data_IF_196749454708
#
_entry.id   IF_196749454708
#
_cell.length_a   1.000
_cell.length_b   1.000
_cell.length_c   1.000
_cell.angle_alpha   90.00
_cell.angle_beta   90.00
_cell.angle_gamma   90.00
#
_symmetry.space_group_name_H-M   'P 1'
#
loop_
_entity.id
_entity.type
_entity.pdbx_description
1 polymer ?
#
# COMPACT_ATOMS: atom_id res chain seq x y z
N UNK A 1 -70.01 36.83 20.70
CA UNK A 1 -68.72 36.69 21.69
C UNK A 1 -68.50 35.54 21.63
N UNK A 2 -67.22 35.24 20.76
CA UNK A 2 -66.28 33.83 21.49
C UNK A 2 -65.50 33.64 21.53
N UNK A 3 -64.48 33.43 22.14
CA UNK A 3 -63.10 32.99 22.56
C UNK A 3 -62.73 31.32 22.98
N UNK A 4 -61.57 31.28 21.96
CA UNK A 4 -61.09 29.56 21.18
C UNK A 4 -60.18 29.24 22.97
N UNK A 5 -60.04 27.56 22.61
CA UNK A 5 -58.51 27.25 23.23
C UNK A 5 -59.17 25.70 23.39
N UNK A 6 -58.67 24.47 22.98
CA UNK A 6 -57.49 24.30 21.79
C UNK A 6 -57.41 22.70 22.40
N UNK A 7 -56.37 21.93 21.33
CA UNK A 7 -56.08 20.74 21.64
C UNK A 7 -56.25 19.34 21.98
N UNK A 8 -56.60 18.44 20.76
CA UNK A 8 -56.37 17.19 20.81
C UNK A 8 -56.02 16.96 18.84
N UNK A 9 -55.34 15.60 19.08
CA UNK A 9 -55.51 14.47 19.80
C UNK A 9 -53.70 13.67 19.45
N UNK A 10 -54.01 12.74 20.22
CA UNK A 10 -53.13 11.29 20.27
C UNK A 10 -52.14 10.94 19.19
N UNK A 11 -51.18 10.58 18.47
CA UNK A 11 -50.23 10.21 18.04
C UNK A 11 -49.98 8.96 18.68
N UNK A 12 -50.20 7.80 18.38
CA UNK A 12 -50.16 6.11 18.06
C UNK A 12 -48.99 5.54 17.02
N UNK A 13 -48.05 4.57 17.92
CA UNK A 13 -46.97 4.03 17.07
C UNK A 13 -47.75 2.89 16.41
N UNK A 14 -47.22 3.04 14.87
CA UNK A 14 -47.48 1.91 13.33
C UNK A 14 -46.50 1.91 12.62
N UNK A 15 -45.38 1.50 12.35
CA UNK A 15 -43.65 1.30 11.66
C UNK A 15 -44.78 1.20 10.20
N UNK A 16 -43.10 1.99 9.64
CA UNK A 16 -42.68 1.92 8.01
C UNK A 16 -43.33 2.49 7.18
N UNK A 17 -42.99 3.06 6.55
CA UNK A 17 -42.42 2.60 4.77
C UNK A 17 -41.71 2.68 4.16
N UNK A 18 -40.99 2.29 3.59
CA UNK A 18 -39.39 2.10 2.47
C UNK A 18 -40.13 3.94 1.31
N UNK A 19 -38.79 3.95 0.97
CA UNK A 19 -38.52 4.71 -0.35
C UNK A 19 -37.05 5.02 -0.64
N UNK A 20 -36.69 4.18 -1.28
CA UNK A 20 -35.50 4.55 -2.53
C UNK A 20 -34.33 5.56 -2.49
N UNK A 21 -33.37 5.03 -2.78
CA UNK A 21 -31.86 5.78 -3.88
C UNK A 21 -31.62 6.74 -3.33
N UNK A 22 -29.90 6.40 -2.45
CA UNK A 22 -29.13 7.47 -2.98
C UNK A 22 -27.87 7.07 -3.59
N UNK A 23 -27.56 7.04 -5.34
CA UNK A 23 -26.46 6.62 -5.96
C UNK A 23 -25.08 7.29 -5.08
N UNK A 24 -23.66 6.55 -4.81
CA UNK A 24 -22.46 6.62 -5.08
C UNK A 24 -22.13 8.02 -5.00
N UNK A 25 -20.90 8.19 -3.90
CA UNK A 25 -19.71 8.71 -3.95
C UNK A 25 -18.71 8.04 -3.22
N UNK A 26 -17.49 7.61 -4.05
CA UNK A 26 -16.48 7.40 -3.62
C UNK A 26 -15.97 6.48 -2.09
N UNK A 27 -16.10 5.14 -2.61
CA UNK A 27 -15.64 3.87 -1.72
C UNK A 27 -14.39 4.01 -1.69
N UNK A 28 -13.40 5.17 -1.14
CA UNK A 28 -11.90 4.82 -1.13
C UNK A 28 -11.92 2.82 -0.52
N UNK A 29 -11.25 2.02 -0.98
CA UNK A 29 -11.51 0.77 -1.14
C UNK A 29 -10.17 0.74 -0.28
N UNK A 30 -10.28 0.79 1.00
CA UNK A 30 -9.07 -0.14 1.80
C UNK A 30 -8.97 -1.14 1.40
N UNK A 31 -7.65 -1.63 0.57
CA UNK A 31 -7.79 -2.88 0.04
C UNK A 31 -7.45 -3.96 1.28
N UNK A 32 -8.59 -4.31 1.91
CA UNK A 32 -8.41 -5.38 2.63
C UNK A 32 -7.36 -6.49 2.42
N UNK A 33 -6.84 -6.51 3.12
CA UNK A 33 -5.81 -7.71 2.85
C UNK A 33 -5.65 -9.31 2.46
N UNK A 34 -5.42 -8.87 0.92
CA UNK A 34 -5.30 -10.21 0.35
C UNK A 34 -4.98 -11.56 0.88
N UNK A 35 -5.54 -12.67 1.09
CA UNK A 35 -5.81 -13.89 1.47
C UNK A 35 -4.17 -14.20 0.92
N UNK A 36 -3.62 -15.03 1.81
CA UNK A 36 -1.89 -15.90 1.32
C UNK A 36 -2.20 -16.42 -0.12
N UNK A 37 -3.28 -17.07 -0.48
CA UNK A 37 -3.59 -18.12 -1.36
C UNK A 37 -3.54 -17.19 -2.55
N UNK A 38 -3.77 -15.40 -2.62
CA UNK A 38 -3.68 -15.27 -3.68
C UNK A 38 -2.72 -14.00 -3.65
N UNK A 39 -2.19 -14.15 -2.83
CA UNK A 39 -0.86 -13.46 -2.52
C UNK A 39 -0.16 -14.50 -3.77
N UNK A 40 0.15 -15.53 -3.16
CA UNK A 40 1.31 -16.79 -3.93
C UNK A 40 0.89 -16.71 -5.37
N UNK A 41 -0.47 -16.42 -5.79
CA UNK A 41 -0.58 -16.56 -7.41
C UNK A 41 0.25 -15.91 -8.35
N UNK A 42 0.52 -14.64 -7.65
CA UNK A 42 1.53 -13.32 -8.19
C UNK A 42 2.92 -13.79 -8.35
N UNK A 43 3.29 -13.06 -9.84
CA UNK A 43 4.75 -13.19 -9.90
C UNK A 43 5.93 -13.12 -9.04
N UNK A 44 5.58 -11.91 -8.48
CA UNK A 44 6.31 -11.18 -7.27
C UNK A 44 6.83 -11.66 -6.09
N UNK A 45 5.73 -12.42 -5.82
CA UNK A 45 5.61 -13.02 -4.37
C UNK A 45 6.66 -13.61 -3.83
N UNK A 46 7.43 -14.67 -4.15
CA UNK A 46 8.55 -15.20 -4.07
C UNK A 46 10.15 -14.24 -3.62
N UNK A 47 9.66 -13.19 -4.64
CA UNK A 47 10.70 -12.11 -4.24
C UNK A 47 10.67 -11.39 -3.12
N UNK A 48 9.20 -11.26 -2.85
CA UNK A 48 8.96 -10.52 -1.44
C UNK A 48 8.71 -11.30 -0.35
N UNK A 49 9.20 -12.23 -0.05
CA UNK A 49 9.46 -13.64 0.72
C UNK A 49 10.98 -13.43 0.81
N UNK A 50 11.81 -13.85 -0.39
CA UNK A 50 13.32 -13.51 -0.27
C UNK A 50 13.81 -12.42 0.69
N UNK A 51 13.05 -11.04 0.11
CA UNK A 51 13.23 -9.73 0.72
C UNK A 51 13.33 -9.66 2.01
N UNK A 52 12.10 -10.19 2.10
CA UNK A 52 11.54 -10.39 4.24
C UNK A 52 12.12 -10.99 4.93
N UNK A 53 12.86 -12.27 4.36
CA UNK A 53 14.05 -13.28 5.17
C UNK A 53 15.22 -12.08 5.22
N UNK A 54 15.69 -11.49 3.88
CA UNK A 54 17.33 -10.97 4.21
C UNK A 54 16.67 -10.17 5.32
N UNK A 55 15.78 -9.21 5.15
CA UNK A 55 15.69 -7.82 6.24
C UNK A 55 15.06 -8.86 7.40
N UNK A 56 14.83 -9.88 8.17
CA UNK A 56 14.83 -10.22 9.29
C UNK A 56 16.26 -10.79 9.80
N UNK A 57 16.84 -11.34 9.22
CA UNK A 57 18.29 -11.77 9.02
C UNK A 57 19.51 -10.60 9.55
N UNK A 58 19.54 -9.51 9.03
CA UNK A 58 20.76 -8.23 8.97
C UNK A 58 19.39 -6.84 9.14
N UNK A 59 18.20 -7.11 9.77
CA UNK A 59 17.49 -5.73 9.71
C UNK A 59 18.02 -4.72 10.65
N UNK A 60 18.55 -4.48 11.49
CA UNK A 60 19.11 -4.13 12.41
C UNK A 60 20.51 -3.24 12.04
N UNK A 61 21.02 -4.07 11.07
CA UNK A 61 22.14 -2.96 10.09
C UNK A 61 21.75 -2.20 9.23
N UNK A 62 20.47 -2.27 8.56
CA UNK A 62 19.76 -1.94 7.72
C UNK A 62 18.85 -1.05 8.05
N UNK A 63 18.41 -0.90 9.33
CA UNK A 63 18.24 0.12 9.85
C UNK A 63 18.48 1.44 10.03
N UNK A 64 19.79 1.22 11.00
CA UNK A 64 20.53 2.00 11.07
C UNK A 64 21.20 2.42 9.61
N UNK A 65 21.63 1.88 8.71
CA UNK A 65 22.06 2.36 7.10
C UNK A 65 20.71 3.32 6.94
N UNK A 66 19.62 2.64 6.73
CA UNK A 66 18.52 3.41 5.71
C UNK A 66 17.62 4.27 6.79
N UNK A 67 16.93 4.19 7.78
CA UNK A 67 16.40 4.77 8.67
C UNK A 67 14.75 5.47 7.77
N UNK A 68 14.06 4.61 7.50
CA UNK A 68 13.23 5.04 6.29
C UNK A 68 12.14 4.04 6.12
N UNK A 69 10.48 4.22 6.23
CA UNK A 69 9.56 3.14 5.36
C UNK A 69 9.16 3.84 4.09
N UNK A 70 9.31 2.41 3.62
CA UNK A 70 8.89 2.66 1.96
C UNK A 70 7.69 1.70 1.85
N UNK A 71 6.86 2.08 0.94
CA UNK A 71 5.78 1.33 0.30
C UNK A 71 5.78 1.05 -1.43
N UNK A 72 5.54 0.26 -1.69
CA UNK A 72 5.71 -0.97 -2.47
C UNK A 72 4.30 -1.06 -3.38
N UNK A 73 3.68 -0.39 -4.14
CA UNK A 73 2.31 -0.20 -4.82
C UNK A 73 2.42 -0.85 -6.18
N UNK A 74 2.31 -1.86 -6.27
CA UNK A 74 2.68 -2.93 -7.56
C UNK A 74 1.19 -3.21 -8.30
N UNK A 75 1.49 -2.59 -9.44
CA UNK A 75 -0.01 -2.90 -10.53
C UNK A 75 0.11 -3.69 -11.46
N UNK A 76 -1.01 -3.74 -11.85
CA UNK A 76 -1.51 -4.93 -13.16
C UNK A 76 -2.66 -3.70 -13.85
N UNK A 77 -2.30 -3.10 -15.16
CA UNK A 77 -3.62 -2.69 -15.58
C UNK A 77 -3.58 -1.30 -15.15
N UNK A 78 -2.51 -0.65 -14.73
CA UNK A 78 -2.96 0.94 -13.75
C UNK A 78 -3.79 0.27 -12.30
N UNK A 79 -4.18 -0.60 -12.01
CA UNK A 79 -4.81 -0.99 -10.67
C UNK A 79 -3.53 -1.49 -9.85
N UNK A 80 -3.65 -1.53 -8.35
CA UNK A 80 -2.80 -1.67 -7.59
C UNK A 80 -3.42 -3.31 -7.20
N UNK A 81 -2.28 -3.99 -7.53
CA UNK A 81 -2.77 -5.54 -7.32
C UNK A 81 -2.09 -6.17 -5.78
N UNK A 82 -1.20 -5.69 -5.63
CA UNK A 82 -0.40 -6.07 -4.42
C UNK A 82 0.35 -4.80 -4.05
N UNK A 83 0.14 -4.64 -2.59
CA UNK A 83 1.09 -3.54 -1.70
C UNK A 83 1.93 -4.05 -0.90
N UNK A 84 2.98 -3.46 -0.29
CA UNK A 84 4.00 -4.26 0.20
C UNK A 84 4.74 -3.27 1.36
N UNK A 85 5.06 -2.90 2.54
CA UNK A 85 5.93 -1.89 3.30
C UNK A 85 6.96 -2.38 3.52
N UNK A 86 8.03 -1.72 3.46
CA UNK A 86 9.40 -2.09 4.17
C UNK A 86 9.86 -0.76 4.83
N UNK A 87 9.75 -1.30 6.18
CA UNK A 87 9.84 -0.78 7.51
C UNK A 87 11.19 -1.03 7.82
N UNK A 88 12.33 0.36 7.10
CA UNK A 88 14.04 0.05 8.16
C UNK A 88 14.24 1.71 9.08
N UNK A 89 13.11 1.42 9.55
CA UNK A 89 13.24 2.70 11.00
C UNK A 89 12.77 1.65 12.35
N UNK A 90 11.73 1.07 12.39
CA UNK A 90 11.16 0.63 13.79
C UNK A 90 12.22 -0.63 13.57
N UNK A 91 12.68 -0.61 15.20
CA UNK A 91 13.29 -1.80 15.74
C UNK A 91 14.32 -2.42 14.93
N UNK A 92 14.60 -3.69 14.65
CA UNK A 92 14.61 -4.39 13.61
C UNK A 92 14.52 -4.63 12.37
N UNK A 93 13.92 -3.73 12.16
CA UNK A 93 13.35 -3.75 10.68
C UNK A 93 12.36 -4.75 10.46
N UNK A 94 11.85 -4.22 9.30
CA UNK A 94 10.65 -5.75 8.98
C UNK A 94 9.67 -5.37 7.78
N UNK A 95 9.63 -6.18 6.80
CA UNK A 95 8.36 -6.14 6.14
C UNK A 95 7.16 -7.19 5.64
N UNK A 96 6.22 -6.21 5.50
CA UNK A 96 5.34 -6.95 5.33
C UNK A 96 3.68 -6.46 4.19
N UNK A 97 3.06 -7.58 3.74
CA UNK A 97 1.84 -7.00 3.49
C UNK A 97 1.20 -5.91 3.22
N UNK A 98 0.64 -5.09 2.41
CA UNK A 98 -0.32 -4.17 2.92
C UNK A 98 -0.02 -2.37 2.91
N UNK A 99 -0.48 -1.53 2.93
CA UNK A 99 -0.02 -0.07 3.60
C UNK A 99 0.75 0.33 4.60
N UNK A 100 1.53 1.16 4.60
CA UNK A 100 1.97 1.49 5.65
C UNK A 100 1.61 1.76 6.96
N UNK A 101 2.03 1.30 7.97
CA UNK A 101 1.05 1.39 9.63
C UNK A 101 1.51 2.63 10.07
N UNK A 102 2.56 3.42 9.21
CA UNK A 102 3.28 5.08 9.79
C UNK A 102 3.06 5.33 8.11
N UNK A 103 3.28 6.84 8.33
CA UNK A 103 3.79 7.30 7.15
C UNK A 103 4.89 7.12 6.42
N UNK A 104 4.71 6.19 5.17
CA UNK A 104 5.75 6.12 4.01
C UNK A 104 6.82 7.16 3.71
N UNK A 105 7.92 7.48 4.05
CA UNK A 105 9.26 8.17 3.76
C UNK A 105 8.76 8.63 1.79
N UNK A 106 8.98 7.38 1.22
CA UNK A 106 8.38 7.18 -0.15
C UNK A 106 7.67 5.94 -0.72
N UNK A 107 6.96 6.17 -1.61
CA UNK A 107 6.21 5.16 -2.13
C UNK A 107 6.82 4.73 -3.75
N UNK A 108 6.77 3.87 -4.06
CA UNK A 108 6.62 3.47 -5.30
C UNK A 108 5.27 2.76 -6.26
N UNK A 109 5.27 3.28 -7.23
CA UNK A 109 3.87 2.37 -7.77
C UNK A 109 4.87 2.20 -9.25
N UNK A 110 5.28 0.53 -9.58
CA UNK A 110 5.82 -0.06 -10.34
C UNK A 110 4.65 -0.86 -11.03
N UNK A 111 4.32 -1.66 -11.81
CA UNK A 111 3.91 -2.08 -12.64
C UNK A 111 4.49 -3.58 -12.54
N UNK A 112 3.77 -4.78 -12.77
CA UNK A 112 4.65 -5.93 -12.37
C UNK A 112 5.91 -6.63 -12.77
N UNK A 113 5.19 -6.31 -14.22
CA UNK A 113 6.63 -6.85 -15.38
C UNK A 113 7.65 -5.86 -15.29
N UNK A 114 7.50 -4.71 -14.95
CA UNK A 114 8.67 -3.34 -14.81
C UNK A 114 9.44 -4.08 -13.01
N UNK A 115 9.01 -4.59 -12.26
CA UNK A 115 9.16 -4.66 -10.93
C UNK A 115 9.99 -6.14 -11.08
N UNK A 116 9.64 -7.15 -12.12
CA UNK A 116 10.06 -8.35 -12.08
C UNK A 116 11.55 -7.81 -13.05
N UNK A 117 11.53 -7.34 -13.64
CA UNK A 117 12.85 -7.05 -14.80
C UNK A 117 13.64 -5.85 -13.78
N UNK A 118 13.26 -5.34 -12.75
CA UNK A 118 14.48 -4.12 -12.20
C UNK A 118 14.71 -5.66 -10.90
N UNK A 119 14.08 -6.59 -9.97
CA UNK A 119 14.42 -7.52 -9.50
C UNK A 119 15.76 -8.41 -9.83
N UNK A 120 14.99 -9.01 -11.32
CA UNK A 120 16.03 -9.49 -12.01
C UNK A 120 17.28 -8.92 -12.82
N UNK A 121 17.78 -7.41 -12.08
CA UNK A 121 18.82 -6.48 -12.70
C UNK A 121 18.71 -6.32 -14.23
N UNK A 122 17.89 -6.75 -14.59
CA UNK A 122 17.03 -6.49 -16.55
C UNK A 122 16.92 -5.49 -16.98
N UNK A 123 16.95 -4.84 -16.14
CA UNK A 123 16.37 -3.01 -15.89
C UNK A 123 17.75 -2.24 -14.83
N UNK A 124 18.02 -0.86 -15.49
CA UNK A 124 18.62 -0.47 -14.31
C UNK A 124 17.51 0.63 -13.67
N UNK A 125 17.43 0.65 -12.41
CA UNK A 125 15.96 1.41 -11.44
C UNK A 125 16.32 2.70 -12.36
N UNK A 126 17.34 3.65 -11.88
CA UNK A 126 17.66 5.34 -12.12
C UNK A 126 16.68 5.13 -14.14
N UNK A 127 16.87 4.80 -14.76
CA UNK A 127 16.65 5.02 -16.29
C UNK A 127 15.37 4.45 -16.47
N UNK A 128 14.82 3.72 -15.50
CA UNK A 128 13.61 3.52 -16.25
C UNK A 128 13.00 4.35 -15.09
N UNK A 129 12.85 5.12 -13.50
CA UNK A 129 12.61 5.85 -13.16
C UNK A 129 12.23 7.11 -13.75
N UNK A 130 13.61 7.70 -14.45
CA UNK A 130 13.90 8.67 -15.56
C UNK A 130 12.86 8.35 -17.06
N UNK A 131 12.81 7.29 -17.61
CA UNK A 131 11.90 7.10 -18.64
C UNK A 131 10.82 6.70 -18.11
N UNK A 132 9.74 7.85 -16.79
CA UNK A 132 8.38 6.89 -16.62
C UNK A 132 7.68 5.62 -16.74
N UNK A 133 8.46 4.72 -16.37
CA UNK A 133 8.15 3.25 -16.58
C UNK A 133 7.64 3.01 -14.54
N UNK A 134 7.81 3.49 -13.69
CA UNK A 134 7.54 3.54 -12.95
C UNK A 134 7.09 4.87 -11.90
N UNK A 135 6.46 5.16 -11.03
CA UNK A 135 6.83 6.60 -10.22
C UNK A 135 7.32 6.49 -8.88
N UNK A 136 7.39 7.63 -8.32
CA UNK A 136 8.27 7.77 -6.64
C UNK A 136 7.68 8.64 -6.21
N UNK A 137 6.83 8.79 -5.21
CA UNK A 137 6.51 9.68 -4.69
C UNK A 137 7.40 9.82 -3.27
N UNK A 138 6.94 11.36 -2.73
CA UNK A 138 8.05 11.37 -1.14
C UNK A 138 9.24 11.44 -1.41
N UNK A 139 10.41 11.42 -0.56
CA UNK A 139 11.61 11.27 -0.17
C UNK A 139 12.31 10.58 -1.59
N UNK A 140 12.28 10.58 -2.92
CA UNK A 140 12.92 10.38 -3.64
C UNK A 140 14.40 9.87 -3.53
N UNK A 141 15.27 10.26 -2.68
CA UNK A 141 17.08 10.36 -2.43
C UNK A 141 16.78 8.69 -1.35
N UNK A 142 15.84 8.49 -0.25
CA UNK A 142 15.82 7.64 0.07
C UNK A 142 15.45 6.24 -0.60
N UNK A 143 14.77 6.08 -1.46
CA UNK A 143 14.53 5.36 -2.91
C UNK A 143 16.10 4.55 -3.48
N UNK A 144 16.66 5.77 -3.72
CA UNK A 144 18.49 6.02 -4.11
C UNK A 144 19.32 4.93 -2.87
N UNK A 145 19.21 5.24 -1.73
CA UNK A 145 19.38 4.85 -0.58
C UNK A 145 19.00 3.15 -0.95
N UNK A 146 18.12 2.61 -0.50
CA UNK A 146 17.33 1.20 -0.67
C UNK A 146 17.91 0.33 -1.79
N UNK A 147 17.87 1.31 -3.29
CA UNK A 147 19.04 0.62 -4.04
C UNK A 147 19.88 -0.04 -4.00
N UNK A 148 20.66 1.03 -2.63
CA UNK A 148 22.20 0.32 -2.62
C UNK A 148 22.61 -0.82 -1.93
N UNK A 149 21.51 -1.04 -0.78
CA UNK A 149 21.60 -1.72 -0.07
C UNK A 149 21.17 -3.35 -1.01
N UNK A 150 20.10 -3.35 -2.01
CA UNK A 150 19.58 -4.26 -2.30
C UNK A 150 20.72 -4.80 -3.60
N UNK A 151 21.27 -3.70 -4.03
CA UNK A 151 22.64 -4.28 -4.72
C UNK A 151 23.86 -4.68 -3.64
N UNK A 152 24.11 -4.44 -2.81
CA UNK A 152 25.24 -4.67 -2.06
C UNK A 152 24.71 -6.11 -1.49
N UNK A 153 23.50 -6.45 -1.90
CA UNK A 153 22.79 -7.87 -0.84
C UNK A 153 23.04 -8.87 -2.40
N UNK A 154 22.86 -8.42 -3.52
CA UNK A 154 23.10 -9.06 -4.83
C UNK A 154 24.04 -9.41 -5.30
N UNK A 155 25.14 -8.73 -4.69
CA UNK A 155 26.74 -9.48 -4.82
C UNK A 155 26.91 -10.33 -4.13
N UNK A 156 27.02 -10.68 -3.38
CA UNK A 156 27.31 -11.64 -2.04
C UNK A 156 26.49 -12.83 -2.57
#
# INVERSE_FOLDING_TARGET
MWRRIDHQPKIKAGDEPQASQLKALGSARELAMPNPLELSAFRSFPVFEDISHHIKEVGGQLVKKVNAIFQLDITKDGKIILQWTIDLKSGSGDMYPGSSRLPADTVFTIPENVFMELVLGKMNPQKAFLAGKFKVSGKVLLGQKLERVFKDWAKI
#
